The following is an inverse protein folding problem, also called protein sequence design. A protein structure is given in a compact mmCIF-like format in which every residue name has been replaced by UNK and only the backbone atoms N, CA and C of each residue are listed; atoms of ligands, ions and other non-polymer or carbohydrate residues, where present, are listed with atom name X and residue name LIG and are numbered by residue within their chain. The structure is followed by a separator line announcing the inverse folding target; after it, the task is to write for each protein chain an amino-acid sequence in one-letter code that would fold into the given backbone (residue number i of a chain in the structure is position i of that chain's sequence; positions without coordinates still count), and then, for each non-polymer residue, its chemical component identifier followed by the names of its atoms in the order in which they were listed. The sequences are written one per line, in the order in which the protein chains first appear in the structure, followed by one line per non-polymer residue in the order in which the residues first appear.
data_IF_143424695354
#
_entry.id   IF_143424695354
#
_cell.length_a   1.000
_cell.length_b   1.000
_cell.length_c   1.000
_cell.angle_alpha   90.00
_cell.angle_beta   90.00
_cell.angle_gamma   90.00
#
_symmetry.space_group_name_H-M   'P 1'
#
loop_
_entity.id
_entity.type
_entity.pdbx_description
1 polymer ?
#
# COMPACT_ATOMS: atom_id res chain seq x y z
N UNK A 1 5.45 -39.18 4.76
CA UNK A 1 6.28 -38.12 5.48
C UNK A 1 5.11 -37.11 5.27
N UNK A 2 5.47 -36.42 6.71
CA UNK A 2 5.09 -34.92 6.73
C UNK A 2 5.75 -34.18 6.56
N UNK A 3 5.32 -33.29 5.10
CA UNK A 3 6.42 -32.35 4.66
C UNK A 3 6.01 -30.79 5.57
N UNK A 4 6.81 -30.80 6.43
CA UNK A 4 7.31 -29.47 6.85
C UNK A 4 8.18 -28.78 6.48
N UNK A 5 7.64 -27.61 5.63
CA UNK A 5 8.10 -27.23 4.66
C UNK A 5 8.25 -25.72 5.56
N UNK A 6 8.68 -25.18 6.26
CA UNK A 6 9.10 -24.05 7.11
C UNK A 6 8.91 -22.77 6.19
N UNK A 7 7.78 -22.09 7.13
CA UNK A 7 7.48 -20.55 6.81
C UNK A 7 8.44 -19.89 7.02
N UNK A 8 9.37 -19.75 6.50
CA UNK A 8 11.27 -19.19 6.57
C UNK A 8 11.14 -18.06 4.87
N UNK A 9 10.32 -17.53 4.86
CA UNK A 9 10.77 -16.37 3.57
C UNK A 9 9.63 -15.31 3.17
N UNK A 10 9.24 -15.11 4.66
CA UNK A 10 8.47 -13.48 4.51
C UNK A 10 9.06 -12.58 5.25
N UNK A 11 10.61 -12.15 4.69
CA UNK A 11 11.15 -11.04 4.70
C UNK A 11 12.18 -10.45 4.15
N UNK A 12 11.11 -9.89 3.09
CA UNK A 12 12.25 -9.33 2.07
C UNK A 12 11.80 -7.57 2.38
N UNK A 13 12.88 -7.01 2.84
CA UNK A 13 12.62 -5.38 3.28
C UNK A 13 12.45 -4.87 1.67
N UNK A 14 11.04 -4.50 1.93
CA UNK A 14 10.80 -3.43 0.58
C UNK A 14 11.73 -2.17 0.84
N UNK A 15 12.75 -1.81 0.27
CA UNK A 15 13.50 -0.72 -0.24
C UNK A 15 13.63 0.05 -1.20
N UNK A 16 12.05 0.41 -1.28
CA UNK A 16 12.04 1.57 -2.53
C UNK A 16 12.56 2.96 -2.08
N UNK A 17 14.13 3.24 -2.06
CA UNK A 17 14.54 4.51 -2.15
C UNK A 17 14.46 5.29 -3.73
N UNK A 18 13.07 6.22 -3.01
CA UNK A 18 13.04 7.19 -4.36
C UNK A 18 14.01 8.16 -4.25
N UNK A 19 15.46 7.89 -4.60
CA UNK A 19 16.34 8.64 -5.22
C UNK A 19 15.63 9.54 -6.76
N UNK A 20 14.51 10.83 -6.20
CA UNK A 20 14.25 11.98 -7.16
C UNK A 20 15.78 12.13 -7.81
N UNK A 21 15.64 11.73 -9.07
CA UNK A 21 16.19 12.61 -10.09
C UNK A 21 15.87 14.32 -9.99
N UNK A 22 16.94 14.51 -9.03
CA UNK A 22 16.86 16.42 -9.20
C UNK A 22 17.62 16.77 -10.66
N UNK A 23 16.82 16.94 -11.68
CA UNK A 23 17.19 17.47 -13.08
C UNK A 23 17.65 18.88 -12.98
N UNK A 24 18.50 19.02 -12.05
CA UNK A 24 18.79 20.45 -12.17
C UNK A 24 20.58 20.80 -12.98
N UNK A 25 20.88 20.11 -14.33
CA UNK A 25 21.37 21.85 -15.27
C UNK A 25 21.17 23.03 -14.36
N UNK A 26 22.09 24.06 -13.89
CA UNK A 26 22.89 24.96 -14.66
C UNK A 26 24.02 25.70 -13.60
N UNK A 27 24.86 25.97 -13.94
CA UNK A 27 26.19 26.51 -13.55
C UNK A 27 26.62 27.53 -12.88
N UNK A 28 27.37 27.94 -12.08
CA UNK A 28 28.37 29.10 -12.12
C UNK A 28 27.38 30.36 -11.73
N UNK A 29 28.17 30.72 -10.23
CA UNK A 29 28.69 32.11 -9.79
C UNK A 29 27.62 33.43 -9.34
N UNK A 30 29.38 33.97 -7.92
CA UNK A 30 29.36 34.52 -6.98
C UNK A 30 29.11 35.81 -7.16
N UNK A 31 28.74 36.48 -6.17
CA UNK A 31 28.76 38.08 -5.33
C UNK A 31 27.86 38.87 -6.01
N UNK A 32 26.90 39.63 -4.92
CA UNK A 32 27.68 40.85 -4.24
C UNK A 32 26.92 42.28 -4.63
N UNK A 33 26.18 42.94 -3.13
CA UNK A 33 26.03 44.25 -3.06
C UNK A 33 24.59 44.72 -4.04
N UNK A 34 23.67 45.24 -2.75
CA UNK A 34 23.70 46.47 -2.24
C UNK A 34 22.96 47.30 -3.05
N UNK A 35 21.51 47.90 -2.67
CA UNK A 35 21.13 48.49 -1.48
C UNK A 35 19.56 49.33 -1.45
N UNK A 36 18.68 49.29 -0.83
CA UNK A 36 17.68 50.31 -0.58
C UNK A 36 16.66 50.99 -1.02
N UNK A 37 15.67 51.08 -0.08
CA UNK A 37 14.81 52.00 -0.10
C UNK A 37 13.32 51.69 -0.98
N UNK A 38 12.01 52.08 -0.88
CA UNK A 38 11.55 52.35 0.31
C UNK A 38 10.13 52.32 -0.06
N UNK A 39 9.10 52.37 1.34
CA UNK A 39 7.67 52.71 1.15
C UNK A 39 6.76 52.01 0.19
N UNK A 40 5.24 51.78 0.69
CA UNK A 40 4.60 51.94 2.09
C UNK A 40 3.32 50.83 2.27
N UNK A 41 3.09 50.64 3.28
CA UNK A 41 1.73 50.47 4.13
C UNK A 41 0.29 49.97 3.27
N UNK A 42 -0.03 49.10 3.62
CA UNK A 42 -1.17 48.38 4.48
C UNK A 42 -1.62 47.55 4.94
N UNK A 43 -1.87 46.86 6.08
CA UNK A 43 -2.82 46.92 6.86
C UNK A 43 -4.47 45.97 6.30
N UNK A 44 -4.74 45.23 6.31
CA UNK A 44 -5.00 43.99 7.48
C UNK A 44 -5.48 42.68 6.89
N UNK A 45 -5.30 41.85 8.61
CA UNK A 45 -5.77 40.55 8.58
C UNK A 45 -7.73 40.18 7.78
N UNK A 46 -7.44 38.88 7.42
CA UNK A 46 -8.46 38.40 7.88
C UNK A 46 -9.04 36.95 7.08
N UNK A 47 -8.88 35.60 7.97
CA UNK A 47 -10.00 35.11 7.50
C UNK A 47 -9.86 33.80 6.02
N UNK A 48 -8.76 32.69 6.95
CA UNK A 48 -9.29 31.51 6.27
C UNK A 48 -10.62 30.96 5.27
N UNK A 49 -10.42 30.65 4.15
CA UNK A 49 -11.05 30.05 3.33
C UNK A 49 -10.57 28.84 2.61
N UNK A 50 -9.80 27.75 3.77
CA UNK A 50 -9.65 26.16 3.36
C UNK A 50 -10.80 26.63 2.91
N UNK A 51 -10.65 25.77 1.51
CA UNK A 51 -11.92 25.18 0.89
C UNK A 51 -11.18 24.07 -0.22
N UNK A 52 -10.53 23.07 0.42
CA UNK A 52 -10.26 21.66 0.35
C UNK A 52 -11.71 21.26 -0.06
N UNK A 53 -12.26 21.74 -1.16
CA UNK A 53 -13.70 20.87 -1.69
C UNK A 53 -13.44 19.15 -1.35
N UNK A 54 -13.44 18.90 -0.16
CA UNK A 54 -13.92 17.15 -0.03
C UNK A 54 -15.00 16.85 -0.75
N UNK A 55 -13.98 16.33 -2.02
CA UNK A 55 -15.22 15.45 -3.22
C UNK A 55 -16.32 14.49 -2.47
N UNK A 56 -17.51 15.15 -2.45
CA UNK A 56 -17.90 14.29 -1.68
C UNK A 56 -18.21 12.98 -2.14
N UNK A 57 -18.36 11.72 -1.04
CA UNK A 57 -18.16 10.61 -1.67
C UNK A 57 -19.35 9.83 -2.43
N UNK A 58 -19.33 9.83 -3.67
CA UNK A 58 -19.95 9.10 -4.44
C UNK A 58 -19.64 8.12 -3.95
N UNK A 59 -20.99 7.12 -3.49
CA UNK A 59 -20.87 5.67 -3.47
C UNK A 59 -20.02 4.86 -4.89
N UNK A 60 -19.29 4.36 -3.78
CA UNK A 60 -18.01 4.38 -4.90
C UNK A 60 -16.66 4.93 -4.86
N UNK A 61 -15.13 3.98 -5.10
CA UNK A 61 -14.36 4.62 -4.83
C UNK A 61 -13.77 5.89 -5.76
N UNK A 62 -12.87 6.56 -4.98
CA UNK A 62 -12.22 7.66 -5.93
C UNK A 62 -11.48 7.43 -6.97
N UNK A 63 -11.68 8.44 -7.81
CA UNK A 63 -10.18 8.49 -9.45
C UNK A 63 -8.96 8.43 -8.99
N UNK A 64 -8.80 8.94 -7.68
CA UNK A 64 -7.61 8.66 -7.14
C UNK A 64 -6.71 7.42 -6.58
N UNK A 65 -8.05 6.47 -6.09
CA UNK A 65 -8.01 5.17 -5.57
C UNK A 65 -7.75 4.17 -6.53
N UNK A 66 -8.79 4.52 -7.97
CA UNK A 66 -8.13 3.37 -9.09
C UNK A 66 -7.09 3.66 -9.88
N UNK A 67 -6.29 5.14 -9.58
CA UNK A 67 -5.40 5.36 -9.98
C UNK A 67 -4.05 4.38 -9.49
N UNK A 68 -4.25 4.59 -8.13
CA UNK A 68 -3.56 4.10 -6.77
C UNK A 68 -3.28 2.51 -7.35
N UNK A 69 -4.45 2.07 -7.86
CA UNK A 69 -5.08 0.54 -8.07
C UNK A 69 -4.08 -0.15 -9.15
N UNK A 70 -3.91 0.88 -9.85
CA UNK A 70 -3.39 0.39 -11.51
C UNK A 70 -2.09 0.32 -11.50
N UNK A 71 -1.50 1.31 -10.28
CA UNK A 71 -0.18 1.59 -10.31
C UNK A 71 0.77 0.30 -9.46
N UNK A 72 -0.53 -0.04 -8.27
CA UNK A 72 -0.16 -1.32 -7.92
C UNK A 72 -0.06 -2.48 -8.51
N UNK A 73 -0.81 -2.57 -9.55
CA UNK A 73 -1.15 -3.82 -10.87
C UNK A 73 0.26 -3.97 -11.65
N UNK A 74 0.38 -2.73 -12.02
CA UNK A 74 2.15 -2.43 -12.49
C UNK A 74 3.05 -3.13 -11.93
N UNK A 75 3.02 -3.70 -10.84
CA UNK A 75 3.89 -4.36 -9.80
C UNK A 75 3.72 -5.53 -9.94
N UNK A 76 2.68 -6.40 -10.28
CA UNK A 76 2.30 -8.07 -10.44
C UNK A 76 3.67 -8.46 -10.64
N UNK A 77 3.95 -7.74 -12.28
CA UNK A 77 5.37 -9.26 -12.44
C UNK A 77 6.57 -8.86 -11.65
N UNK A 78 7.35 -7.58 -11.06
CA UNK A 78 8.40 -7.76 -10.06
C UNK A 78 7.51 -8.79 -8.65
N UNK A 79 6.44 -8.38 -8.19
CA UNK A 79 5.88 -9.53 -7.09
C UNK A 79 5.79 -10.84 -6.97
N UNK A 80 5.44 -11.08 -8.47
CA UNK A 80 5.36 -12.23 -8.97
C UNK A 80 6.57 -12.93 -9.18
N UNK A 81 8.26 -12.45 -9.54
CA UNK A 81 8.84 -12.86 -9.47
C UNK A 81 9.46 -13.02 -8.27
N UNK A 82 9.09 -12.41 -7.23
CA UNK A 82 9.82 -12.36 -5.70
C UNK A 82 9.18 -13.52 -5.25
N UNK A 83 7.79 -13.75 -5.06
CA UNK A 83 6.86 -14.36 -4.72
C UNK A 83 6.81 -16.63 -5.11
N UNK A 84 7.18 -16.37 -6.78
CA UNK A 84 6.89 -17.75 -7.28
C UNK A 84 8.68 -18.05 -7.03
N UNK A 85 9.98 -17.27 -7.46
CA UNK A 85 11.16 -17.43 -7.58
C UNK A 85 11.04 -18.58 -8.44
N UNK A 86 11.89 -19.82 -8.36
CA UNK A 86 12.13 -21.09 -9.09
C UNK A 86 11.18 -21.94 -8.80
N UNK A 87 10.18 -21.61 -7.55
CA UNK A 87 9.33 -22.64 -7.37
C UNK A 87 7.42 -22.93 -7.80
N UNK A 88 7.42 -21.81 -8.92
CA UNK A 88 6.30 -21.12 -9.25
C UNK A 88 4.99 -21.48 -8.24
N UNK A 89 5.03 -21.54 -6.87
CA UNK A 89 4.18 -21.37 -5.79
C UNK A 89 2.93 -21.12 -6.31
N UNK A 90 2.75 -19.62 -7.01
CA UNK A 90 1.35 -19.00 -7.21
C UNK A 90 1.18 -19.28 -8.39
N UNK A 91 0.09 -19.92 -9.28
CA UNK A 91 -0.22 -19.89 -10.58
C UNK A 91 -0.64 -18.53 -11.09
N UNK A 92 -1.24 -17.49 -10.63
CA UNK A 92 -1.21 -16.32 -10.35
C UNK A 92 -1.47 -15.38 -9.62
N UNK A 93 -1.14 -14.32 -9.33
CA UNK A 93 -1.41 -12.87 -8.65
C UNK A 93 -2.07 -11.91 -9.25
N UNK A 94 -3.19 -11.78 -8.41
CA UNK A 94 -4.35 -10.60 -9.52
C UNK A 94 -4.05 -9.11 -7.90
N UNK A 95 -4.06 -7.79 -8.45
CA UNK A 95 -4.53 -7.20 -7.67
C UNK A 95 -5.89 -6.10 -8.60
N UNK A 96 -7.25 -6.19 -7.34
CA UNK A 96 -8.09 -5.97 -8.22
C UNK A 96 -9.05 -4.33 -7.14
N UNK A 97 -9.48 -3.35 -7.24
CA UNK A 97 -10.13 -2.55 -7.06
C UNK A 97 -11.44 -3.06 -6.44
N UNK A 98 -11.71 -3.53 -4.61
CA UNK A 98 -12.88 -3.56 -4.57
C UNK A 98 -14.20 -2.15 -3.93
N UNK A 99 -15.06 -2.67 -3.56
CA UNK A 99 -15.90 -1.93 -2.66
C UNK A 99 -15.35 -1.02 -1.97
N UNK A 100 -16.30 0.19 -1.85
CA UNK A 100 -15.26 1.11 -0.31
C UNK A 100 -14.13 1.17 -0.15
N UNK A 101 -13.29 1.63 -0.69
CA UNK A 101 -11.66 1.69 -1.04
C UNK A 101 -10.84 0.49 -0.39
N UNK A 102 -11.69 -1.03 -0.74
CA UNK A 102 -10.92 -2.05 -0.21
C UNK A 102 -9.99 -2.46 -1.83
N UNK A 103 -8.29 -2.33 -0.93
CA UNK A 103 -7.75 -2.80 -2.29
C UNK A 103 -7.56 -4.47 -2.07
N UNK A 104 -7.71 -5.49 -3.23
CA UNK A 104 -8.00 -6.99 -2.99
C UNK A 104 -6.91 -7.42 -3.62
N UNK A 105 -5.87 -8.10 -3.07
CA UNK A 105 -4.87 -9.14 -3.53
C UNK A 105 -5.68 -10.30 -3.95
N UNK A 106 -5.18 -10.94 -4.57
CA UNK A 106 -5.85 -12.72 -4.85
C UNK A 106 -4.30 -13.40 -5.15
N UNK A 107 -4.24 -14.46 -4.21
CA UNK A 107 -3.09 -15.11 -4.57
C UNK A 107 -3.85 -16.92 -5.00
N UNK A 108 -3.41 -17.22 -6.21
CA UNK A 108 -3.93 -18.33 -6.56
C UNK A 108 -2.66 -19.45 -6.82
N UNK A 109 -2.92 -20.43 -5.88
CA UNK A 109 -1.68 -21.39 -6.07
C UNK A 109 -1.74 -22.34 -7.07
N UNK A 110 -0.56 -22.68 -7.76
CA UNK A 110 -0.64 -23.47 -8.91
C UNK A 110 -0.52 -25.01 -9.05
N UNK A 111 -0.77 -25.53 -7.60
CA UNK A 111 -1.29 -26.86 -7.44
C UNK A 111 -2.23 -26.94 -6.23
N UNK A 112 -3.29 -27.75 -5.66
CA UNK A 112 -4.26 -27.76 -5.28
C UNK A 112 -3.54 -27.84 -3.76
N UNK A 113 -4.18 -26.93 -2.81
CA UNK A 113 -4.11 -27.15 -1.42
C UNK A 113 -5.52 -28.04 -0.85
N UNK A 114 -4.79 -28.77 0.18
CA UNK A 114 -5.80 -29.33 1.27
C UNK A 114 -5.14 -28.93 2.62
N UNK A 115 -5.54 -27.40 3.41
CA UNK A 115 -5.08 -27.42 4.67
C UNK A 115 -6.06 -26.12 4.67
N UNK A 116 -6.13 -26.08 6.09
CA UNK A 116 -7.28 -25.43 6.94
C UNK A 116 -6.40 -24.14 7.14
N UNK A 117 -6.74 -22.64 6.73
CA UNK A 117 -5.52 -21.76 7.26
C UNK A 117 -6.42 -20.93 8.17
N UNK A 118 -5.95 -20.88 9.37
CA UNK A 118 -6.17 -20.05 10.57
C UNK A 118 -5.98 -18.57 9.80
N UNK A 119 -7.31 -17.94 9.84
CA UNK A 119 -7.56 -17.10 9.26
C UNK A 119 -6.91 -15.51 10.36
N UNK A 120 -7.07 -15.79 11.75
CA UNK A 120 -6.21 -14.97 12.43
C UNK A 120 -5.04 -14.77 12.50
N UNK A 121 -4.51 -16.20 12.53
CA UNK A 121 -3.03 -16.71 12.78
C UNK A 121 -2.37 -16.29 11.34
N UNK A 122 -2.89 -16.09 10.35
CA UNK A 122 -2.20 -15.57 9.19
C UNK A 122 -2.45 -13.92 9.27
N UNK A 123 -4.18 -13.22 9.89
CA UNK A 123 -3.69 -11.73 9.68
C UNK A 123 -2.41 -11.69 10.37
N UNK A 124 -2.45 -12.11 11.52
CA UNK A 124 -1.53 -11.62 12.47
C UNK A 124 0.41 -11.34 11.61
N UNK A 125 0.64 -12.50 10.79
CA UNK A 125 1.52 -12.43 10.02
C UNK A 125 1.59 -11.55 8.89
N UNK A 126 0.45 -11.21 8.13
CA UNK A 126 0.72 -10.31 6.99
C UNK A 126 0.08 -8.43 7.76
N UNK A 127 -0.43 -8.33 8.48
CA UNK A 127 -0.49 -7.15 9.12
C UNK A 127 1.26 -6.59 8.75
N UNK A 128 2.37 -6.58 9.41
CA UNK A 128 3.28 -5.75 9.26
C UNK A 128 3.69 -6.35 7.77
N UNK A 129 3.46 -6.69 7.10
CA UNK A 129 3.69 -6.85 5.47
C UNK A 129 2.67 -5.91 4.50
N UNK A 130 1.40 -5.45 5.17
CA UNK A 130 0.63 -4.90 4.77
C UNK A 130 0.21 -3.79 5.37
N UNK A 131 0.67 -3.15 6.60
CA UNK A 131 0.67 -2.31 7.44
C UNK A 131 1.30 -0.75 6.30
N UNK A 132 2.52 -1.12 5.59
CA UNK A 132 2.76 0.27 5.05
C UNK A 132 2.18 0.67 3.70
N UNK A 133 1.62 0.02 3.27
CA UNK A 133 0.62 0.13 2.01
C UNK A 133 -0.79 0.69 2.51
N UNK A 134 -0.91 0.24 3.81
CA UNK A 134 -2.63 1.01 4.16
C UNK A 134 -1.88 2.38 4.70
N UNK A 135 -0.62 2.32 5.48
CA UNK A 135 -0.03 3.93 5.76
C UNK A 135 -0.49 4.57 4.99
N UNK A 136 0.02 4.32 3.26
CA UNK A 136 0.41 5.22 2.48
C UNK A 136 -0.95 5.57 1.82
N UNK A 137 -1.67 4.09 1.60
CA UNK A 137 -3.09 4.29 0.93
C UNK A 137 -4.08 5.34 1.67
N UNK A 138 -4.02 5.62 3.02
CA UNK A 138 -4.79 6.49 3.89
C UNK A 138 -4.66 7.75 3.57
N UNK A 139 -3.76 8.15 2.33
CA UNK A 139 -3.47 9.37 2.15
C UNK A 139 -4.27 9.90 1.43
N UNK A 140 -4.80 8.70 0.15
CA UNK A 140 -5.91 8.76 -0.78
C UNK A 140 -7.18 8.36 -0.50
N UNK A 141 -7.22 7.61 0.58
CA UNK A 141 -8.51 6.72 1.05
C UNK A 141 -8.69 6.53 2.40
N UNK A 142 -9.13 7.27 3.07
CA UNK A 142 -8.82 7.27 5.05
C UNK A 142 -9.36 5.94 5.66
N UNK A 143 -10.08 5.34 4.83
CA UNK A 143 -10.78 3.99 5.42
C UNK A 143 -10.64 2.50 4.24
N UNK A 144 -9.37 3.08 3.80
CA UNK A 144 -8.84 2.17 2.66
C UNK A 144 -8.53 0.51 3.67
N UNK A 145 -9.17 -0.69 2.75
CA UNK A 145 -9.27 -1.83 3.89
C UNK A 145 -8.30 -2.70 2.62
N UNK A 146 -7.25 -3.36 3.09
CA UNK A 146 -6.38 -5.08 2.45
C UNK A 146 -7.29 -6.17 2.43
N UNK A 147 -7.57 -6.57 1.25
CA UNK A 147 -7.76 -8.17 1.56
C UNK A 147 -7.81 -8.85 0.57
N UNK A 148 -6.67 -10.23 1.66
CA UNK A 148 -6.34 -10.82 0.87
C UNK A 148 -6.76 -12.46 0.89
N UNK A 149 -6.94 -12.97 -0.48
CA UNK A 149 -7.76 -14.40 -0.93
C UNK A 149 -6.14 -14.89 -1.19
N UNK A 150 -6.59 -16.16 -0.91
CA UNK A 150 -5.72 -17.31 -1.18
C UNK A 150 -7.06 -18.18 -1.98
N UNK A 151 -6.44 -18.26 -2.94
CA UNK A 151 -7.36 -19.55 -4.01
C UNK A 151 -6.84 -20.54 -4.50
N UNK A 152 -7.41 -21.58 -4.52
CA UNK A 152 -7.31 -22.64 -5.04
C UNK A 152 -7.08 -22.82 -7.37
N UNK A 153 -6.11 -23.61 -7.61
CA UNK A 153 -5.84 -23.64 -8.82
C UNK A 153 -7.63 -23.68 -9.94
N UNK A 154 -8.68 -24.20 -9.27
CA UNK A 154 -9.93 -24.52 -9.41
C UNK A 154 -10.81 -23.65 -8.91
N UNK A 155 -10.15 -22.66 -8.50
CA UNK A 155 -11.17 -21.20 -7.73
C UNK A 155 -11.84 -21.37 -6.50
N UNK A 156 -11.48 -22.74 -5.81
CA UNK A 156 -11.94 -22.85 -4.56
C UNK A 156 -11.39 -21.96 -3.59
N UNK A 157 -12.01 -21.21 -2.49
CA UNK A 157 -11.49 -20.31 -1.66
C UNK A 157 -10.98 -21.08 -0.66
N UNK A 158 -9.16 -21.15 0.07
CA UNK A 158 -8.66 -21.11 1.19
C UNK A 158 -8.88 -20.28 2.26
N UNK A 159 -8.91 -19.41 2.02
CA UNK A 159 -8.78 -17.83 3.00
C UNK A 159 -8.74 -16.89 2.81
N UNK A 160 -10.18 -16.24 2.99
CA UNK A 160 -10.10 -14.54 3.13
C UNK A 160 -9.76 -13.73 4.14
N UNK A 161 -9.16 -12.42 4.28
CA UNK A 161 -8.79 -12.09 5.27
C UNK A 161 -8.26 -10.70 5.57
N UNK A 162 -9.36 -9.39 5.76
CA UNK A 162 -9.80 -8.41 6.21
C UNK A 162 -8.48 -8.15 6.85
N UNK A 163 -7.62 -6.45 6.17
CA UNK A 163 -6.68 -6.39 7.39
C UNK A 163 -7.15 -4.88 7.16
N UNK A 164 -7.51 -4.03 7.98
CA UNK A 164 -7.93 -2.24 8.36
C UNK A 164 -6.79 -1.72 9.37
N UNK A 165 -6.94 -0.65 9.52
CA UNK A 165 -6.18 0.64 9.88
C UNK A 165 -5.90 0.05 11.61
N UNK A 166 -7.30 -0.44 12.06
CA UNK A 166 -7.46 -0.97 13.31
C UNK A 166 -6.76 -2.19 13.93
N UNK A 167 -6.92 -2.79 12.73
CA UNK A 167 -6.36 -4.44 13.16
C UNK A 167 -4.57 -3.98 13.22
N UNK A 168 -4.17 -3.05 12.92
CA UNK A 168 -2.85 -3.03 12.59
C UNK A 168 -2.20 -2.05 14.31
N UNK A 169 -3.43 -1.12 14.16
CA UNK A 169 -3.35 -0.16 15.54
C UNK A 169 -3.06 -1.47 16.84
N UNK A 170 -4.20 -2.58 16.93
CA UNK A 170 -4.27 -3.37 17.43
C UNK A 170 -3.56 -4.62 17.91
N UNK A 171 -2.63 -4.83 16.57
CA UNK A 171 -1.48 -5.97 16.84
C UNK A 171 -0.23 -5.12 17.82
N UNK A 172 0.08 -3.75 16.58
CA UNK A 172 1.36 -2.92 17.92
C UNK A 172 0.96 -2.82 19.30
N UNK A 173 -0.61 -2.47 19.54
CA UNK A 173 -0.72 -2.43 21.16
C UNK A 173 -0.32 -3.92 21.98
N UNK A 174 -0.47 -4.70 21.87
CA UNK A 174 -0.39 -6.14 22.14
C UNK A 174 1.13 -6.72 22.10
N UNK A 175 2.07 -5.94 21.29
CA UNK A 175 3.48 -6.09 21.21
C UNK A 175 4.24 -5.15 22.02
N UNK A 176 3.67 -3.89 22.80
CA UNK A 176 3.85 -3.55 24.34
C UNK A 176 4.00 -3.85 25.22
N UNK A 177 2.95 -4.54 25.45
CA UNK A 177 2.99 -5.27 27.01
C UNK A 177 3.84 -6.24 27.13
#
# INVERSE_FOLDING_TARGET
MKNKFFIAFLSVFFLFGLTACSNDKTKDTASSSSSSAKSSSSKTSSTSKNSLSRAKSTKGNSANFALMIKTAQSQIPALKAQLNGENNTFKDIAIDEGEDSTIIYTYTFAQPQDIDLDNEALKQVLIPEVEPLVNEAKAIAPDVKVLVKYDNPDGSNLATISITQADIEAAKATTQE
#
